data_IF_774604837772
#
_entry.id   IF_774604837772
#
_cell.length_a   1.000
_cell.length_b   1.000
_cell.length_c   1.000
_cell.angle_alpha   90.00
_cell.angle_beta   90.00
_cell.angle_gamma   90.00
#
_symmetry.space_group_name_H-M   'P 1'
#
loop_
_entity.id
_entity.type
_entity.pdbx_description
1 polymer ?
#
# COMPACT_ATOMS: atom_id res chain seq x y z
N UNK A 1 29.07 -6.67 18.31
CA UNK A 1 28.62 -7.22 19.12
C UNK A 1 28.61 -8.65 18.64
N UNK A 2 28.08 -9.63 18.89
CA UNK A 2 27.53 -11.14 18.06
C UNK A 2 26.38 -11.58 19.10
N UNK A 3 25.07 -11.81 18.29
CA UNK A 3 24.17 -12.17 18.88
C UNK A 3 23.91 -13.89 17.95
N UNK A 4 23.19 -14.63 18.65
CA UNK A 4 22.73 -16.10 18.18
C UNK A 4 21.99 -15.89 17.26
N UNK A 5 21.64 -16.74 16.44
CA UNK A 5 20.62 -16.31 15.64
C UNK A 5 18.89 -15.94 16.15
N UNK A 6 18.78 -16.41 16.88
CA UNK A 6 17.23 -16.69 17.77
C UNK A 6 17.08 -14.88 17.96
N UNK A 7 18.39 -14.48 18.84
CA UNK A 7 18.42 -13.78 19.41
C UNK A 7 18.01 -12.43 18.53
N UNK A 8 19.35 -12.21 17.56
CA UNK A 8 18.91 -11.63 16.10
C UNK A 8 17.57 -11.11 15.05
N UNK A 9 17.02 -12.35 15.17
CA UNK A 9 15.67 -12.22 14.94
C UNK A 9 14.61 -11.34 16.14
N UNK A 10 15.03 -11.59 16.91
CA UNK A 10 14.25 -11.00 17.62
C UNK A 10 14.30 -9.48 18.16
N UNK A 11 15.45 -8.84 18.21
CA UNK A 11 15.73 -7.51 17.73
C UNK A 11 15.55 -6.95 16.79
N UNK A 12 15.47 -7.67 15.94
CA UNK A 12 15.12 -7.76 14.62
C UNK A 12 13.67 -6.81 14.13
N UNK A 13 13.19 -8.04 14.59
CA UNK A 13 11.25 -7.90 14.65
C UNK A 13 10.61 -7.09 16.23
N UNK A 14 11.93 -6.34 16.88
CA UNK A 14 11.61 -5.27 17.72
C UNK A 14 10.99 -5.91 18.87
N UNK A 15 11.29 -7.04 19.29
CA UNK A 15 10.86 -7.46 20.40
C UNK A 15 11.47 -7.78 21.58
N UNK A 16 12.39 -8.08 21.05
CA UNK A 16 14.04 -7.97 22.15
C UNK A 16 14.45 -6.52 22.31
N UNK A 17 14.34 -5.88 23.58
CA UNK A 17 14.75 -4.46 23.63
C UNK A 17 15.67 -4.79 24.92
N UNK A 18 16.28 -5.25 25.09
CA UNK A 18 16.96 -5.59 26.09
C UNK A 18 18.14 -6.23 26.20
N UNK A 19 19.45 -6.21 25.75
CA UNK A 19 20.73 -6.93 25.19
C UNK A 19 21.10 -7.37 27.21
N UNK A 20 21.47 -8.31 27.20
CA UNK A 20 22.73 -8.78 28.46
C UNK A 20 23.71 -9.38 28.28
N UNK A 21 24.85 -8.39 29.18
CA UNK A 21 26.03 -9.08 28.80
C UNK A 21 26.74 -9.04 29.93
N UNK A 22 28.00 -10.07 30.42
CA UNK A 22 28.86 -9.55 31.21
C UNK A 22 29.68 -8.15 31.35
N UNK A 23 30.23 -7.46 32.02
CA UNK A 23 30.78 -6.41 32.44
C UNK A 23 32.40 -6.53 32.23
N UNK A 24 32.43 -6.97 30.88
CA UNK A 24 34.46 -6.97 30.52
C UNK A 24 34.56 -5.40 30.45
N UNK A 25 36.03 -5.12 30.73
CA UNK A 25 35.93 -3.69 30.52
C UNK A 25 35.51 -3.09 29.26
N UNK A 26 35.70 -3.79 28.04
CA UNK A 26 35.22 -3.40 26.67
C UNK A 26 33.71 -3.09 26.86
N UNK A 27 32.80 -3.65 27.89
CA UNK A 27 31.58 -3.24 27.79
C UNK A 27 31.03 -2.58 28.17
N UNK A 28 31.63 -2.01 29.87
CA UNK A 28 31.45 -0.90 30.51
C UNK A 28 31.74 0.57 30.11
N UNK A 29 33.02 0.42 29.12
CA UNK A 29 33.16 1.31 28.03
C UNK A 29 31.92 2.08 27.48
N UNK A 30 31.03 1.21 27.25
CA UNK A 30 29.86 1.25 26.39
C UNK A 30 28.72 2.62 26.75
N UNK A 31 28.59 3.50 26.51
CA UNK A 31 27.34 5.04 26.48
C UNK A 31 25.82 4.88 26.30
N UNK A 32 25.03 5.32 27.12
CA UNK A 32 24.30 5.81 26.20
C UNK A 32 24.21 6.62 25.18
N UNK A 33 23.30 6.47 24.03
CA UNK A 33 23.63 7.48 23.48
C UNK A 33 24.36 6.42 22.07
N UNK A 34 25.09 5.51 22.89
CA UNK A 34 26.42 4.82 21.31
C UNK A 34 25.27 3.68 20.73
N UNK A 35 25.51 3.99 19.23
CA UNK A 35 25.28 2.78 18.44
C UNK A 35 26.18 1.33 18.27
N UNK A 36 25.48 0.58 18.71
CA UNK A 36 25.98 -1.03 19.20
C UNK A 36 25.65 -1.97 18.16
N UNK A 37 26.60 -2.31 16.86
CA UNK A 37 26.63 -2.97 16.21
C UNK A 37 26.08 -4.40 16.54
N UNK A 38 24.99 -4.66 16.45
CA UNK A 38 24.46 -6.82 16.41
C UNK A 38 25.19 -7.48 15.34
N UNK A 39 25.95 -8.51 15.34
CA UNK A 39 26.13 -9.06 13.97
C UNK A 39 25.50 -10.85 14.37
N UNK A 40 24.82 -11.20 13.54
CA UNK A 40 24.13 -12.28 12.98
C UNK A 40 25.51 -13.45 13.15
N UNK A 41 25.52 -14.17 14.28
CA UNK A 41 26.86 -14.77 14.19
C UNK A 41 26.89 -15.91 13.04
N UNK A 42 25.71 -16.25 12.55
CA UNK A 42 25.98 -17.56 11.14
C UNK A 42 25.85 -17.09 9.78
N UNK A 43 25.66 -15.58 9.73
CA UNK A 43 25.66 -15.37 8.40
C UNK A 43 25.63 -13.91 7.95
N UNK A 44 26.60 -12.98 8.72
CA UNK A 44 27.06 -12.05 8.91
C UNK A 44 26.46 -10.31 8.92
N UNK A 45 25.02 -11.14 8.83
CA UNK A 45 23.93 -9.80 8.90
C UNK A 45 24.26 -9.08 10.15
N UNK A 46 23.84 -7.47 9.64
CA UNK A 46 24.44 -6.14 10.84
C UNK A 46 23.20 -5.64 10.94
N UNK A 47 22.83 -5.22 12.34
CA UNK A 47 21.86 -4.22 12.69
C UNK A 47 22.19 -3.67 14.06
N UNK A 48 22.47 -2.36 13.80
CA UNK A 48 22.49 -1.58 14.67
C UNK A 48 21.70 -0.83 15.41
N UNK A 49 21.90 -0.48 16.78
CA UNK A 49 20.67 0.11 17.50
C UNK A 49 21.55 0.93 18.44
N UNK A 50 20.57 2.47 18.69
CA UNK A 50 21.02 2.83 20.12
C UNK A 50 20.54 3.15 21.04
N UNK A 51 21.77 2.48 22.08
CA UNK A 51 22.03 2.36 23.15
C UNK A 51 20.76 3.32 24.24
N UNK A 52 20.23 3.36 24.97
CA UNK A 52 19.48 4.33 25.46
C UNK A 52 19.29 4.08 26.91
N UNK A 53 19.81 3.10 28.12
CA UNK A 53 20.06 2.84 28.73
C UNK A 53 21.29 1.80 29.38
N UNK A 54 22.05 1.72 30.33
CA UNK A 54 22.72 0.72 30.81
C UNK A 54 22.88 0.60 32.34
N UNK A 55 22.50 -0.62 32.48
CA UNK A 55 22.00 -0.70 33.86
C UNK A 55 22.80 -1.95 34.56
N UNK A 56 24.25 -1.41 35.43
CA UNK A 56 25.08 -2.88 36.07
C UNK A 56 24.35 -3.56 37.00
N UNK A 57 24.48 -4.80 37.26
CA UNK A 57 23.66 -5.52 38.31
C UNK A 57 25.22 -6.75 38.57
N UNK A 58 24.68 -6.75 40.48
CA UNK A 58 25.17 -7.61 40.46
C UNK A 58 25.88 -9.64 40.10
N UNK A 59 24.97 -9.69 39.79
CA UNK A 59 24.57 -10.72 39.59
C UNK A 59 23.29 -11.38 38.48
N UNK A 60 23.03 -12.32 37.66
CA UNK A 60 21.53 -12.56 36.71
C UNK A 60 20.47 -12.36 37.63
N UNK A 61 20.42 -12.94 39.03
CA UNK A 61 19.55 -12.96 39.62
C UNK A 61 18.52 -11.49 39.85
N UNK A 62 20.12 -10.67 40.24
CA UNK A 62 19.40 -9.03 40.57
C UNK A 62 19.14 -8.51 39.26
N UNK A 63 19.38 -8.57 37.93
CA UNK A 63 19.13 -8.27 36.75
C UNK A 63 17.53 -8.77 36.51
N UNK A 64 17.60 -10.26 36.79
CA UNK A 64 15.80 -10.54 36.21
C UNK A 64 15.23 -10.33 36.78
N UNK A 65 15.31 -9.98 38.62
CA UNK A 65 14.51 -9.45 39.05
C UNK A 65 13.98 -7.98 38.97
N UNK A 66 15.03 -7.43 38.28
CA UNK A 66 14.63 -5.88 37.75
C UNK A 66 14.12 -5.38 36.80
N UNK A 67 14.63 -6.80 35.70
CA UNK A 67 14.61 -6.21 33.71
C UNK A 67 13.41 -7.41 33.74
N UNK A 68 12.67 -7.19 33.07
CA UNK A 68 10.72 -7.48 32.23
C UNK A 68 12.14 -8.68 31.10
N UNK A 69 12.08 -10.28 31.53
CA UNK A 69 12.42 -10.95 30.72
C UNK A 69 11.92 -10.84 29.59
N UNK A 70 10.45 -10.79 29.42
CA UNK A 70 9.63 -10.43 27.72
C UNK A 70 10.65 -10.21 27.00
N UNK A 71 11.54 -8.82 27.84
CA UNK A 71 12.29 -7.91 26.60
C UNK A 71 13.44 -8.38 26.10
N UNK A 72 13.82 -9.61 26.98
CA UNK A 72 15.46 -9.83 27.06
C UNK A 72 15.24 -10.96 26.10
N UNK A 73 14.29 -12.61 26.35
CA UNK A 73 14.41 -13.08 25.48
C UNK A 73 12.80 -13.54 25.54
N UNK A 74 12.44 -12.45 24.51
CA UNK A 74 10.55 -12.68 23.95
C UNK A 74 10.20 -14.00 23.82
N UNK A 75 10.78 -15.22 23.33
CA UNK A 75 10.52 -16.17 22.83
C UNK A 75 10.75 -17.55 23.77
N UNK A 76 11.58 -17.26 25.03
CA UNK A 76 12.13 -18.28 25.61
C UNK A 76 11.27 -18.74 26.39
N UNK A 77 11.56 -20.37 26.91
CA UNK A 77 10.34 -20.48 28.05
C UNK A 77 10.85 -19.69 29.19
N UNK A 78 8.94 -19.81 30.08
CA UNK A 78 8.87 -19.19 31.30
C UNK A 78 10.61 -19.68 32.33
N UNK A 79 10.70 -19.36 33.24
CA UNK A 79 11.87 -19.85 34.05
C UNK A 79 13.01 -20.42 33.37
N UNK A 80 13.54 -20.60 32.16
CA UNK A 80 14.84 -20.95 31.89
C UNK A 80 15.88 -19.35 31.06
N UNK A 81 15.11 -18.66 31.30
CA UNK A 81 16.04 -17.69 30.73
C UNK A 81 17.09 -17.71 31.44
N UNK A 82 17.19 -17.57 33.73
CA UNK A 82 18.47 -17.29 33.70
C UNK A 82 19.18 -18.56 33.62
N UNK A 83 18.86 -20.31 33.64
CA UNK A 83 19.55 -21.23 33.12
C UNK A 83 20.05 -20.60 31.64
N UNK A 84 19.61 -20.06 30.77
CA UNK A 84 20.12 -19.54 29.15
C UNK A 84 21.16 -18.96 29.47
N UNK A 85 21.34 -17.91 30.09
CA UNK A 85 22.44 -16.88 30.26
C UNK A 85 23.46 -17.61 31.18
N UNK A 86 23.73 -18.26 31.88
CA UNK A 86 24.80 -19.13 32.71
C UNK A 86 25.06 -20.24 31.87
N UNK A 87 24.23 -20.34 30.95
CA UNK A 87 25.18 -21.76 29.57
C UNK A 87 25.71 -20.39 28.76
N UNK A 88 25.52 -19.27 28.49
CA UNK A 88 26.77 -18.61 27.48
C UNK A 88 27.55 -18.10 28.91
N UNK A 89 26.89 -17.58 30.12
CA UNK A 89 27.85 -16.88 30.83
C UNK A 89 28.42 -17.51 32.05
N UNK A 90 29.13 -18.39 32.03
CA UNK A 90 29.14 -19.34 33.53
C UNK A 90 29.71 -18.38 34.53
N UNK A 91 29.58 -18.66 35.87
CA UNK A 91 29.76 -18.27 37.26
C UNK A 91 31.61 -17.34 37.35
N UNK A 92 32.54 -17.62 36.92
CA UNK A 92 33.58 -16.88 36.78
C UNK A 92 33.11 -15.56 35.48
N UNK A 93 32.12 -15.83 34.40
CA UNK A 93 32.08 -14.47 34.00
C UNK A 93 30.75 -13.50 34.59
N UNK A 94 30.07 -14.14 35.06
CA UNK A 94 29.14 -13.53 35.82
C UNK A 94 29.74 -12.72 36.88
N UNK A 95 30.85 -13.16 37.71
CA UNK A 95 31.43 -12.54 39.02
C UNK A 95 32.23 -11.30 38.39
N UNK A 96 32.07 -10.81 36.89
CA UNK A 96 32.57 -9.56 36.54
C UNK A 96 31.17 -8.21 36.77
N UNK A 97 30.49 -9.02 37.09
CA UNK A 97 28.86 -8.11 37.17
C UNK A 97 28.45 -8.46 35.77
N UNK A 98 27.31 -7.99 36.05
CA UNK A 98 26.51 -7.78 34.37
C UNK A 98 25.76 -6.60 33.86
N UNK A 99 25.25 -6.27 32.85
CA UNK A 99 24.86 -5.22 32.22
C UNK A 99 23.69 -5.48 31.43
N UNK A 100 22.25 -4.89 31.80
CA UNK A 100 21.02 -4.70 31.03
C UNK A 100 21.65 -3.38 29.88
N UNK A 101 21.73 -3.63 28.52
CA UNK A 101 22.01 -2.62 27.73
C UNK A 101 20.26 -2.83 26.97
N UNK A 102 19.50 -1.46 27.30
CA UNK A 102 18.42 -1.10 26.83
C UNK A 102 18.41 -0.55 25.60
N UNK A 103 17.76 -0.74 24.56
CA UNK A 103 17.63 0.04 23.07
C UNK A 103 16.18 0.00 22.68
N UNK A 104 15.81 1.02 21.46
CA UNK A 104 14.83 0.69 20.75
C UNK A 104 14.89 -0.20 19.87
N UNK A 105 13.58 -0.44 19.13
CA UNK A 105 13.30 -1.15 17.83
C UNK A 105 13.78 -0.39 16.58
N UNK A 106 14.38 0.75 17.04
CA UNK A 106 14.88 1.59 15.37
C UNK A 106 16.44 1.08 15.05
N UNK A 107 16.81 1.17 14.18
CA UNK A 107 18.19 0.54 13.43
C UNK A 107 18.65 2.41 13.67
N UNK A 108 19.60 1.79 14.33
CA UNK A 108 20.67 3.36 14.77
C UNK A 108 21.19 4.86 13.44
N UNK A 109 21.19 4.19 12.56
CA UNK A 109 21.56 4.70 10.99
C UNK A 109 20.22 5.24 10.51
N UNK A 110 20.00 6.66 11.11
CA UNK A 110 18.63 7.49 10.15
C UNK A 110 19.18 7.65 9.09
N UNK A 111 18.02 7.44 8.09
CA UNK A 111 18.12 7.20 6.47
C UNK A 111 18.65 8.99 6.36
N UNK A 112 19.53 8.89 5.08
CA UNK A 112 19.72 10.58 4.72
C UNK A 112 18.32 11.23 3.75
N UNK A 113 18.28 12.36 4.90
CA UNK A 113 17.34 12.80 4.41
C UNK A 113 17.07 13.31 2.64
N UNK A 114 15.72 13.72 2.26
CA UNK A 114 15.69 13.79 1.20
C UNK A 114 16.25 14.86 0.90
N UNK A 115 16.75 15.12 -0.12
CA UNK A 115 17.83 16.22 -0.74
C UNK A 115 16.85 17.20 -1.16
N UNK A 116 15.66 17.48 -0.92
CA UNK A 116 14.43 18.17 -1.65
C UNK A 116 13.38 17.92 -0.82
N UNK A 117 12.23 19.50 -0.92
CA UNK A 117 10.92 19.11 -0.60
C UNK A 117 10.17 18.50 -0.82
N UNK A 118 9.24 17.67 -0.33
CA UNK A 118 7.75 17.37 -0.89
C UNK A 118 7.25 17.82 -1.99
N UNK A 119 7.12 18.75 -1.89
CA UNK A 119 6.71 19.28 -3.26
C UNK A 119 7.72 19.36 -4.49
N UNK A 120 8.93 20.23 -4.46
CA UNK A 120 9.70 19.92 -5.33
C UNK A 120 9.75 18.21 -5.84
N UNK A 121 9.84 16.97 -4.98
CA UNK A 121 10.08 16.22 -5.23
C UNK A 121 8.46 15.74 -6.15
N UNK A 122 7.53 15.91 -5.99
CA UNK A 122 6.36 15.68 -6.51
C UNK A 122 6.85 16.28 -7.96
N UNK A 123 7.15 17.41 -8.04
CA UNK A 123 7.64 18.00 -9.58
C UNK A 123 8.86 17.29 -10.27
N UNK A 124 9.51 16.48 -9.71
CA UNK A 124 10.38 15.95 -10.69
C UNK A 124 9.88 14.74 -10.97
N UNK A 125 8.93 14.02 -10.61
CA UNK A 125 8.22 12.78 -10.95
C UNK A 125 7.09 13.17 -12.31
N UNK A 126 6.79 12.08 -12.62
CA UNK A 126 6.18 12.08 -14.03
C UNK A 126 4.57 11.66 -13.74
N UNK A 127 3.86 13.13 -13.72
CA UNK A 127 2.37 13.15 -13.74
C UNK A 127 1.70 12.27 -14.32
N UNK A 128 0.41 12.01 -13.79
CA UNK A 128 -0.49 11.37 -14.36
C UNK A 128 -1.92 11.80 -13.75
N UNK A 129 -2.67 11.44 -14.66
CA UNK A 129 -4.86 12.04 -14.31
C UNK A 129 -4.86 10.98 -14.27
N UNK A 130 -5.82 10.52 -13.08
CA UNK A 130 -6.93 9.51 -12.80
C UNK A 130 -7.70 9.94 -13.29
N UNK A 131 -9.06 8.98 -13.52
CA UNK A 131 -10.46 9.25 -13.76
C UNK A 131 -11.04 8.04 -13.35
N UNK A 132 -12.69 7.88 -12.65
CA UNK A 132 -13.27 7.01 -12.59
C UNK A 132 -14.39 6.87 -13.60
N UNK A 133 -15.16 5.59 -13.94
CA UNK A 133 -16.34 5.25 -14.85
C UNK A 133 -16.95 4.13 -13.96
N UNK A 134 -18.13 4.06 -14.38
CA UNK A 134 -19.56 3.44 -14.06
C UNK A 134 -19.72 2.81 -15.35
N UNK A 135 -19.43 1.08 -14.99
CA UNK A 135 -20.21 0.04 -16.33
C UNK A 135 -21.28 -0.48 -16.14
N UNK A 136 -22.41 0.35 -16.38
CA UNK A 136 -23.88 0.25 -16.55
C UNK A 136 -24.49 -0.46 -17.75
N UNK A 137 -24.76 -1.58 -17.47
CA UNK A 137 -26.11 -2.78 -18.35
C UNK A 137 -27.66 -2.14 -18.58
N UNK A 138 -28.62 -3.17 -19.69
CA UNK A 138 -29.37 -2.99 -19.07
C UNK A 138 -29.88 -4.13 -18.59
N UNK A 139 -31.12 -4.85 -18.20
CA UNK A 139 -31.46 -5.69 -18.11
C UNK A 139 -31.26 -7.12 -18.82
N UNK A 140 -31.11 -7.12 -19.77
CA UNK A 140 -30.40 -7.79 -21.18
C UNK A 140 -28.84 -8.12 -20.78
N UNK A 141 -27.96 -7.16 -19.86
CA UNK A 141 -26.65 -7.56 -20.07
C UNK A 141 -25.57 -6.94 -20.91
N UNK A 142 -26.48 -5.85 -21.33
CA UNK A 142 -26.43 -5.03 -22.71
C UNK A 142 -25.54 -3.82 -22.08
N UNK A 143 -23.85 -3.41 -22.95
CA UNK A 143 -23.57 -2.08 -22.15
C UNK A 143 -24.31 -0.87 -22.05
N UNK A 144 -24.69 0.54 -21.94
CA UNK A 144 -24.67 1.46 -22.12
C UNK A 144 -23.56 2.36 -22.34
N UNK A 145 -23.45 3.13 -23.32
CA UNK A 145 -22.64 4.07 -23.81
C UNK A 145 -23.10 5.44 -23.96
N UNK A 146 -22.70 6.30 -23.49
CA UNK A 146 -23.02 8.05 -23.81
C UNK A 146 -22.10 8.76 -24.94
N UNK A 147 -22.42 9.24 -26.00
CA UNK A 147 -21.79 9.41 -27.02
C UNK A 147 -21.20 11.37 -26.69
N UNK A 148 -19.74 11.61 -27.06
CA UNK A 148 -19.46 12.59 -26.18
C UNK A 148 -19.84 14.02 -27.41
N UNK A 149 -20.44 14.84 -27.22
CA UNK A 149 -20.12 16.41 -27.82
C UNK A 149 -18.59 16.80 -28.55
N UNK A 150 -17.30 16.04 -27.66
CA UNK A 150 -16.30 17.05 -27.97
C UNK A 150 -15.89 15.68 -28.86
N UNK A 151 -14.23 16.21 -29.60
CA UNK A 151 -13.32 15.51 -30.44
C UNK A 151 -13.91 15.00 -31.36
N UNK A 152 -13.79 13.47 -31.51
CA UNK A 152 -13.89 12.46 -32.56
C UNK A 152 -15.74 11.86 -32.12
N UNK A 153 -16.43 12.33 -30.80
CA UNK A 153 -17.52 11.96 -30.95
C UNK A 153 -17.36 11.07 -30.41
N UNK A 154 -16.67 10.20 -29.46
CA UNK A 154 -16.83 8.85 -28.85
C UNK A 154 -17.63 8.41 -28.06
N UNK A 155 -17.59 6.95 -28.34
CA UNK A 155 -18.49 6.26 -27.41
C UNK A 155 -18.01 5.85 -25.96
N UNK A 156 -18.68 6.37 -25.13
CA UNK A 156 -17.87 5.85 -23.50
C UNK A 156 -18.75 6.15 -22.56
N UNK A 157 -18.32 5.59 -21.16
CA UNK A 157 -19.16 5.14 -20.28
C UNK A 157 -19.28 6.62 -19.69
N UNK A 158 -20.37 6.52 -18.30
CA UNK A 158 -20.16 7.44 -17.45
C UNK A 158 -19.27 7.85 -16.51
N UNK A 159 -18.68 9.10 -16.90
CA UNK A 159 -17.27 8.76 -15.84
C UNK A 159 -16.80 10.01 -16.30
N UNK A 160 -15.63 10.53 -15.60
CA UNK A 160 -15.09 11.74 -15.84
C UNK A 160 -13.46 11.53 -15.15
N UNK A 161 -12.53 13.09 -15.28
CA UNK A 161 -11.38 12.78 -14.74
C UNK A 161 -11.53 13.61 -12.96
N UNK A 162 -10.47 12.99 -11.81
CA UNK A 162 -10.47 13.55 -10.74
C UNK A 162 -9.70 15.08 -10.77
N UNK A 163 -10.77 16.17 -10.73
CA UNK A 163 -10.63 17.57 -10.99
C UNK A 163 -11.06 18.19 -9.70
N UNK A 164 -12.01 17.38 -8.79
CA UNK A 164 -12.79 17.77 -7.47
C UNK A 164 -11.54 17.24 -6.56
N UNK A 165 -11.08 18.22 -5.62
CA UNK A 165 -9.87 18.18 -4.02
C UNK A 165 -11.08 17.15 -3.42
N UNK A 166 -9.89 15.83 -2.92
CA UNK A 166 -10.29 15.55 -1.63
C UNK A 166 -11.44 14.06 -2.74
N UNK A 167 -11.46 13.66 -3.42
CA UNK A 167 -12.54 12.88 -4.70
C UNK A 167 -11.16 11.33 -4.54
N UNK A 168 -12.36 10.27 -4.43
CA UNK A 168 -11.79 9.05 -4.93
C UNK A 168 -12.06 8.57 -6.54
N UNK A 169 -11.29 7.94 -6.91
CA UNK A 169 -12.03 7.21 -8.31
C UNK A 169 -13.34 7.19 -8.22
N UNK A 170 -14.24 6.19 -7.34
CA UNK A 170 -15.41 5.95 -7.42
C UNK A 170 -16.12 7.49 -6.71
N UNK A 171 -16.07 8.27 -6.06
CA UNK A 171 -17.08 9.13 -5.76
C UNK A 171 -16.65 10.12 -7.17
N UNK A 172 -15.49 10.19 -7.61
CA UNK A 172 -15.64 10.84 -9.13
C UNK A 172 -16.49 10.13 -10.13
N UNK A 173 -16.32 8.99 -10.32
CA UNK A 173 -17.38 7.89 -11.02
C UNK A 173 -18.78 8.32 -10.57
N UNK A 174 -19.61 8.38 -9.81
CA UNK A 174 -20.67 8.89 -9.25
C UNK A 174 -21.18 9.74 -9.55
N UNK A 175 -20.80 10.87 -8.89
CA UNK A 175 -20.60 12.35 -9.41
C UNK A 175 -20.96 12.85 -10.95
N UNK A 176 -20.19 12.17 -11.86
CA UNK A 176 -19.83 12.36 -13.52
C UNK A 176 -21.45 11.89 -13.74
N UNK A 177 -21.85 9.95 -13.19
CA UNK A 177 -22.83 9.56 -13.74
C UNK A 177 -24.14 10.69 -13.53
N UNK A 178 -24.02 11.38 -12.04
CA UNK A 178 -25.24 11.94 -11.72
C UNK A 178 -25.09 13.56 -13.12
N UNK A 179 -23.96 14.01 -13.07
CA UNK A 179 -23.87 15.10 -14.10
C UNK A 179 -24.15 14.99 -15.51
N UNK A 180 -23.77 13.73 -16.28
CA UNK A 180 -23.87 13.10 -17.06
C UNK A 180 -25.41 12.77 -17.74
N UNK A 181 -25.47 11.70 -16.82
CA UNK A 181 -27.17 10.99 -16.93
C UNK A 181 -28.38 11.52 -15.91
N UNK A 182 -27.85 12.53 -14.75
CA UNK A 182 -28.91 12.75 -14.15
C UNK A 182 -29.82 11.35 -13.22
N UNK A 183 -28.47 10.50 -13.18
CA UNK A 183 -29.05 9.10 -12.41
C UNK A 183 -28.07 8.67 -11.05
N UNK A 184 -28.63 8.81 -9.89
CA UNK A 184 -27.66 8.32 -8.95
C UNK A 184 -27.51 6.79 -8.87
N UNK A 185 -26.67 6.40 -8.88
CA UNK A 185 -26.20 4.76 -9.25
C UNK A 185 -25.57 4.47 -7.89
N UNK A 186 -26.26 3.85 -7.00
CA UNK A 186 -26.01 3.16 -5.89
C UNK A 186 -25.35 3.78 -5.13
N UNK A 187 -25.05 3.09 -3.57
CA UNK A 187 -24.57 3.81 -2.26
C UNK A 187 -23.60 2.87 -2.01
N UNK A 188 -24.26 1.20 -2.01
CA UNK A 188 -22.79 0.69 -2.12
C UNK A 188 -21.70 0.27 -2.95
N UNK A 189 -20.44 -0.11 -2.27
CA UNK A 189 -18.77 -0.25 -2.89
C UNK A 189 -19.28 -1.11 -3.80
N UNK A 190 -19.01 -0.79 -5.62
CA UNK A 190 -19.30 -1.46 -6.03
C UNK A 190 -17.90 -2.33 -6.50
N UNK A 191 -18.21 -3.50 -7.19
CA UNK A 191 -16.88 -3.97 -7.68
C UNK A 191 -16.03 -3.09 -8.62
N UNK A 192 -14.54 -3.54 -8.26
CA UNK A 192 -13.74 -3.14 -9.68
C UNK A 192 -13.99 -4.29 -10.55
N UNK A 193 -14.01 -3.10 -12.12
CA UNK A 193 -13.84 -4.16 -12.92
C UNK A 193 -12.61 -4.33 -13.50
N UNK A 194 -12.34 -3.11 -13.81
CA UNK A 194 -11.36 -2.89 -14.48
C UNK A 194 -9.58 -1.56 -14.08
N UNK A 195 -8.76 -1.75 -14.13
CA UNK A 195 -7.75 -1.42 -14.03
C UNK A 195 -7.50 -1.24 -15.52
N UNK A 196 -7.05 0.49 -15.76
CA UNK A 196 -6.53 0.66 -17.09
C UNK A 196 -5.56 1.88 -17.05
N UNK A 197 -4.33 1.54 -17.23
CA UNK A 197 -3.27 2.68 -17.61
C UNK A 197 -3.82 3.02 -19.27
N UNK A 198 -3.46 4.49 -19.15
CA UNK A 198 -3.41 5.20 -20.98
C UNK A 198 -2.18 5.82 -20.96
N UNK A 199 -1.26 5.10 -22.16
CA UNK A 199 0.16 6.04 -22.09
C UNK A 199 -0.14 7.41 -23.53
N UNK A 200 0.58 8.47 -22.37
CA UNK A 200 0.50 9.46 -23.14
C UNK A 200 1.01 9.37 -24.55
N UNK A 201 0.66 10.27 -25.33
CA UNK A 201 0.68 10.96 -26.68
C UNK A 201 0.73 11.75 -27.12
N UNK A 202 0.54 12.30 -28.90
CA UNK A 202 0.34 13.67 -29.19
C UNK A 202 -0.28 14.47 -28.37
N UNK A 203 -1.52 13.39 -28.21
CA UNK A 203 -2.79 14.68 -28.25
C UNK A 203 -3.12 14.54 -26.79
N UNK A 204 -2.60 13.93 -25.73
CA UNK A 204 -2.36 13.62 -24.12
C UNK A 204 -1.61 13.61 -23.73
N UNK A 205 -0.56 14.65 -23.24
CA UNK A 205 0.30 15.00 -22.57
C UNK A 205 0.61 14.47 -21.36
N UNK A 206 -0.20 13.90 -20.69
CA UNK A 206 0.01 12.67 -19.60
C UNK A 206 -0.76 11.33 -18.89
N UNK A 207 0.04 10.65 -18.98
CA UNK A 207 -0.59 9.16 -18.53
C UNK A 207 -1.74 9.24 -17.80
N UNK A 208 -2.58 8.21 -18.19
CA UNK A 208 -3.70 8.16 -17.28
C UNK A 208 -3.72 6.94 -16.67
N UNK A 209 -4.38 6.93 -15.80
CA UNK A 209 -5.10 5.71 -14.91
C UNK A 209 -6.76 5.73 -14.85
N UNK A 210 -7.27 4.59 -15.23
CA UNK A 210 -8.85 4.78 -15.13
C UNK A 210 -8.83 3.61 -13.92
N UNK A 211 -9.79 4.06 -13.43
CA UNK A 211 -10.43 2.93 -12.67
C UNK A 211 -12.44 2.76 -12.88
N UNK A 212 -12.83 1.11 -13.38
CA UNK A 212 -13.68 0.88 -13.63
C UNK A 212 -14.39 0.28 -12.77
N UNK A 213 -15.77 0.61 -12.70
CA UNK A 213 -16.39 0.10 -11.39
C UNK A 213 -17.98 -0.67 -12.27
N UNK A 214 -18.47 -1.17 -11.38
CA UNK A 214 -19.57 -2.36 -11.97
C UNK A 214 -20.62 -1.80 -11.30
N UNK A 215 -21.41 -0.76 -12.45
CA UNK A 215 -22.67 0.26 -11.89
C UNK A 215 -23.94 -0.73 -11.88
N UNK A 216 -24.09 -2.31 -12.39
CA UNK A 216 -24.73 -2.76 -11.83
C UNK A 216 -25.82 -2.98 -13.26
N UNK A 217 -27.11 -3.27 -13.49
CA UNK A 217 -28.17 -3.31 -14.86
C UNK A 217 -29.07 -2.37 -14.20
N UNK A 218 -29.44 -1.57 -15.14
CA UNK A 218 -30.34 -0.30 -14.97
C UNK A 218 -32.05 -1.21 -15.64
N UNK A 219 -33.12 -0.70 -14.68
CA UNK A 219 -34.38 -1.15 -15.59
C UNK A 219 -34.91 -0.46 -16.54
N UNK A 220 -35.36 -0.79 -17.44
CA UNK A 220 -35.97 0.23 -18.76
C UNK A 220 -36.67 1.78 -17.86
N UNK A 221 -37.45 1.71 -16.82
CA UNK A 221 -37.95 2.89 -15.74
C UNK A 221 -36.48 3.70 -15.28
N UNK A 222 -35.76 2.96 -15.26
CA UNK A 222 -34.12 3.77 -14.76
C UNK A 222 -33.61 4.36 -16.05
N UNK A 223 -33.26 3.38 -17.36
CA UNK A 223 -32.88 3.95 -18.84
C UNK A 223 -33.83 5.09 -19.34
N UNK A 224 -35.54 5.19 -18.71
CA UNK A 224 -36.38 6.56 -19.85
C UNK A 224 -36.11 7.74 -18.76
N UNK A 225 -35.33 7.79 -17.43
CA UNK A 225 -35.00 8.86 -16.17
C UNK A 225 -33.34 9.06 -17.29
N UNK A 226 -32.85 8.78 -17.86
CA UNK A 226 -31.35 9.36 -18.36
C UNK A 226 -32.04 10.71 -19.06
N UNK A 227 -31.03 11.69 -19.04
CA UNK A 227 -31.03 13.21 -18.61
C UNK A 227 -29.60 13.76 -19.16
N UNK A 228 -29.38 13.34 -20.26
CA UNK A 228 -27.69 13.96 -20.82
C UNK A 228 -27.41 15.30 -20.42
N UNK A 229 -26.12 15.38 -19.88
CA UNK A 229 -25.75 16.90 -19.93
C UNK A 229 -25.66 17.34 -21.64
N UNK A 230 -25.94 18.51 -22.40
CA UNK A 230 -25.70 18.62 -23.47
C UNK A 230 -24.34 19.63 -23.72
N UNK A 231 -23.80 20.00 -22.84
CA UNK A 231 -22.42 20.32 -22.36
C UNK A 231 -21.67 19.37 -23.16
N UNK A 232 -21.61 18.02 -22.48
CA UNK A 232 -20.87 16.50 -22.68
C UNK A 232 -21.57 15.92 -23.89
N UNK A 233 -22.70 15.54 -23.92
CA UNK A 233 -22.90 14.00 -24.16
C UNK A 233 -24.44 14.60 -25.19
N UNK A 234 -24.81 13.95 -26.28
CA UNK A 234 -25.62 14.59 -26.71
C UNK A 234 -26.58 12.87 -27.39
N UNK A 235 -26.54 11.90 -27.07
CA UNK A 235 -26.58 10.59 -27.42
C UNK A 235 -26.57 9.54 -26.28
N UNK A 236 -27.03 8.48 -26.21
CA UNK A 236 -27.15 7.46 -25.62
C UNK A 236 -27.26 6.08 -26.01
N UNK A 237 -27.10 4.73 -26.02
CA UNK A 237 -27.25 4.07 -26.71
C UNK A 237 -26.96 2.75 -25.48
N UNK A 238 -27.86 1.70 -25.99
CA UNK A 238 -27.44 0.21 -25.51
C UNK A 238 -27.26 -0.84 -26.77
N UNK A 239 -26.51 -1.71 -26.57
CA UNK A 239 -26.39 -2.61 -27.76
C UNK A 239 -25.24 -3.68 -27.50
N UNK A 240 -25.61 -4.68 -27.96
CA UNK A 240 -24.47 -5.97 -28.03
C UNK A 240 -22.83 -5.21 -28.24
N UNK A 241 -22.46 -6.04 -27.59
CA UNK A 241 -20.79 -6.16 -28.26
C UNK A 241 -20.55 -6.62 -29.47
N UNK A 242 -20.89 -7.01 -30.37
CA UNK A 242 -20.64 -6.82 -31.52
C UNK A 242 -21.04 -5.90 -32.74
N UNK A 243 -22.03 -5.40 -31.88
CA UNK A 243 -22.49 -3.97 -32.43
C UNK A 243 -21.52 -2.75 -32.09
N UNK A 244 -20.93 -2.59 -30.66
CA UNK A 244 -20.36 -2.32 -30.10
C UNK A 244 -18.78 -2.21 -30.89
N UNK A 245 -18.61 -3.15 -31.17
CA UNK A 245 -17.20 -3.20 -31.93
C UNK A 245 -17.39 -2.34 -33.19
N UNK A 246 -18.45 -2.60 -34.45
CA UNK A 246 -18.85 -1.58 -35.16
C UNK A 246 -18.83 -0.59 -34.79
N UNK A 247 -18.85 0.14 -34.02
CA UNK A 247 -19.49 1.35 -33.63
C UNK A 247 -18.61 2.09 -32.82
N UNK A 248 -17.21 1.62 -32.27
CA UNK A 248 -16.09 1.81 -31.40
C UNK A 248 -14.55 2.08 -32.41
N UNK A 249 -14.18 3.00 -31.59
CA UNK A 249 -12.84 2.82 -32.39
C UNK A 249 -12.08 1.41 -31.27
N UNK A 250 -11.28 0.50 -32.44
CA UNK A 250 -10.68 -0.52 -31.47
C UNK A 250 -10.05 -0.62 -30.30
N UNK A 251 -9.61 0.51 -29.97
CA UNK A 251 -8.95 1.10 -28.71
C UNK A 251 -10.07 1.25 -27.52
N UNK A 252 -11.52 2.02 -27.93
CA UNK A 252 -12.34 1.69 -27.41
C UNK A 252 -13.43 0.39 -26.95
N UNK A 253 -12.99 0.43 -27.97
CA UNK A 253 -13.80 -1.10 -28.16
C UNK A 253 -12.64 -2.57 -26.82
N UNK A 254 -11.89 -2.29 -27.66
CA UNK A 254 -10.90 -3.18 -26.73
C UNK A 254 -10.53 -2.65 -24.49
N UNK A 255 -11.24 -2.05 -24.82
CA UNK A 255 -11.92 -1.15 -22.67
C UNK A 255 -13.01 -2.06 -22.39
N UNK A 256 -13.47 -1.51 -23.72
CA UNK A 256 -15.02 -2.45 -23.17
C UNK A 256 -15.05 -3.87 -23.02
N UNK A 257 -14.73 -4.68 -24.11
CA UNK A 257 -14.28 -6.13 -23.87
C UNK A 257 -13.76 -6.45 -22.68
N UNK A 258 -12.54 -5.69 -22.36
CA UNK A 258 -11.59 -5.92 -21.32
C UNK A 258 -12.62 -5.77 -19.82
N UNK A 259 -13.39 -4.91 -20.09
CA UNK A 259 -14.57 -4.62 -18.85
C UNK A 259 -15.57 -5.90 -18.96
N UNK A 260 -16.08 -6.46 -19.63
CA UNK A 260 -17.25 -7.37 -20.27
C UNK A 260 -16.57 -9.04 -19.43
N UNK A 261 -15.16 -9.15 -20.05
CA UNK A 261 -14.52 -10.43 -19.92
C UNK A 261 -14.27 -10.04 -18.15
N UNK A 262 -13.90 -9.21 -17.71
CA UNK A 262 -13.64 -8.78 -16.05
C UNK A 262 -15.11 -9.08 -15.00
N UNK A 263 -15.97 -8.59 -15.74
CA UNK A 263 -17.52 -8.39 -14.94
C UNK A 263 -17.73 -10.22 -15.22
N UNK A 264 -17.36 -10.87 -15.99
CA UNK A 264 -17.92 -12.57 -15.97
C UNK A 264 -17.05 -13.21 -15.24
N UNK A 265 -15.87 -13.27 -14.37
CA UNK A 265 -15.72 -13.91 -13.52
C UNK A 265 -14.14 -13.95 -14.07
N UNK A 266 -13.47 -13.13 -15.13
CA UNK A 266 -11.94 -13.48 -15.58
C UNK A 266 -11.34 -12.63 -14.75
N UNK A 267 -11.69 -12.40 -13.65
CA UNK A 267 -10.72 -11.46 -12.60
C UNK A 267 -10.99 -10.38 -12.99
N UNK A 268 -10.60 -9.40 -12.11
CA UNK A 268 -10.19 -8.01 -12.30
C UNK A 268 -8.95 -7.56 -13.33
N UNK A 269 -9.58 -7.14 -14.09
CA UNK A 269 -8.56 -6.90 -15.72
C UNK A 269 -7.38 -5.55 -15.46
N UNK A 270 -6.23 -5.67 -15.56
CA UNK A 270 -5.46 -4.75 -15.56
C UNK A 270 -5.26 -4.47 -17.02
N UNK A 271 -5.14 -3.66 -18.36
CA UNK A 271 -4.95 -3.07 -19.36
C UNK A 271 -4.33 -1.99 -19.70
N UNK A 272 -3.38 -2.08 -20.39
CA UNK A 272 -2.65 -0.92 -20.57
C UNK A 272 -3.20 -0.51 -22.43
N UNK A 273 -3.23 0.47 -22.46
CA UNK A 273 -3.51 1.25 -23.99
C UNK A 273 -2.65 2.16 -24.33
N UNK A 274 -2.45 2.78 -25.62
CA UNK A 274 -2.04 4.25 -26.21
C UNK A 274 -3.05 5.39 -26.61
N UNK A 275 -2.65 6.58 -26.43
CA UNK A 275 -3.74 7.52 -27.08
C UNK A 275 -3.63 7.81 -28.48
#
# INVERSE_FOLDING_TARGET
MHLLPRYYRQVEAGRKTIEVRVATPQKRDIAPGEAVVFHNRDNGRKLDVIVRRITPYPSFEDLLSSEDPARIDPNGPPGELLASLRSIYPPAKEALGVLALEFDHRPARPGRPMPMTPMQYAQTVPHHTVYGCLYVRDERDRPVQLRSVYGSRLWQLPGGNLDAQGEDPLRTARREAVEETGLDLGQDTPRLLLTHFLHAGSRLPLNKVGLIFDGGRLTANQLDRIRLDPAEHDMWAIHDLATWQELMTPRAYARLDAIERARRGEGPAYLITHT
#
